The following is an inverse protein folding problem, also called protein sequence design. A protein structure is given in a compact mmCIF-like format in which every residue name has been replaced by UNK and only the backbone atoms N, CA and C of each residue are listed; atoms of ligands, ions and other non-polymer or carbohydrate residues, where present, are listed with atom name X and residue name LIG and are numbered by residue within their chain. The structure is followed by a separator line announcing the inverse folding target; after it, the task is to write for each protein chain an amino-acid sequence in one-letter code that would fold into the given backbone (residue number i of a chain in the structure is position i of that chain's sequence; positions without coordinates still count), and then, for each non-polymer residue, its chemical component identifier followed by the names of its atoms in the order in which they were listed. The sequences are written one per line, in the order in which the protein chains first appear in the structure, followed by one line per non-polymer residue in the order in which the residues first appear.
data_IF_168195623845
#
_entry.id   IF_168195623845
#
_cell.length_a   1.000
_cell.length_b   1.000
_cell.length_c   1.000
_cell.angle_alpha   90.00
_cell.angle_beta   90.00
_cell.angle_gamma   90.00
#
_symmetry.space_group_name_H-M   'P 1'
#
loop_
_entity.id
_entity.type
_entity.pdbx_description
1 polymer ?
#
# COMPACT_ATOMS: atom_id res chain seq x y z
N UNK A 1 -1.83 -2.22 4.84
CA UNK A 1 -1.95 -2.45 3.41
C UNK A 1 -2.94 -1.56 2.67
N UNK A 2 -2.91 -1.64 1.31
CA UNK A 2 -3.96 -0.84 0.66
C UNK A 2 -5.46 -2.29 0.32
N UNK A 3 -5.16 -3.02 -0.06
CA UNK A 3 -5.65 -4.39 0.21
C UNK A 3 -4.97 -5.89 0.85
N UNK A 4 -5.67 -6.73 1.59
CA UNK A 4 -5.08 -8.26 1.89
C UNK A 4 -4.52 -8.90 0.74
N UNK A 5 -3.81 -9.88 0.83
CA UNK A 5 -3.53 -10.85 -0.14
C UNK A 5 -4.90 -11.71 -0.75
N UNK A 6 -5.74 -12.34 0.56
CA UNK A 6 -7.23 -12.84 0.29
C UNK A 6 -8.35 -12.08 -0.29
N UNK A 7 -8.23 -10.49 -0.18
CA UNK A 7 -8.75 -9.81 -0.95
C UNK A 7 -8.51 -9.91 -2.36
N UNK A 8 -7.28 -9.54 -2.55
CA UNK A 8 -6.52 -9.81 -4.21
C UNK A 8 -7.15 -10.79 -4.91
N UNK A 9 -7.38 -11.96 -4.16
CA UNK A 9 -7.68 -13.63 -4.58
C UNK A 9 -8.97 -13.84 -5.00
N UNK A 10 -9.80 -12.85 -4.48
CA UNK A 10 -11.17 -12.68 -4.96
C UNK A 10 -10.83 -12.23 -6.09
N UNK A 11 -10.47 -11.06 -6.44
CA UNK A 11 -10.75 -10.74 -8.16
C UNK A 11 -9.45 -11.65 -9.13
N UNK A 12 -8.54 -11.80 -8.53
CA UNK A 12 -7.28 -12.11 -9.64
C UNK A 12 -6.97 -13.63 -9.34
N UNK A 13 -7.08 -14.88 -10.06
CA UNK A 13 -6.53 -15.76 -10.28
C UNK A 13 -5.09 -15.90 -10.13
N UNK A 14 -3.97 -16.61 -9.48
CA UNK A 14 -2.46 -16.78 -9.48
C UNK A 14 -2.19 -17.56 -8.68
N UNK A 15 -0.87 -18.52 -9.46
CA UNK A 15 -0.29 -19.45 -8.49
C UNK A 15 0.79 -18.72 -7.65
N UNK A 16 1.41 -17.49 -7.62
CA UNK A 16 2.01 -16.76 -6.83
C UNK A 16 1.83 -17.27 -5.26
N UNK A 17 3.37 -17.76 -4.57
CA UNK A 17 2.79 -17.52 -3.14
C UNK A 17 2.47 -16.50 -2.68
N UNK A 18 2.01 -16.64 -1.01
CA UNK A 18 1.39 -15.36 -0.58
C UNK A 18 2.03 -13.97 -0.31
N UNK A 19 3.34 -14.34 0.29
CA UNK A 19 4.25 -14.06 0.94
C UNK A 19 4.83 -12.87 -0.27
N UNK A 20 4.74 -13.46 -1.89
CA UNK A 20 5.48 -12.54 -2.99
C UNK A 20 4.36 -11.53 -2.91
N UNK A 21 2.86 -12.02 -3.32
CA UNK A 21 1.77 -11.45 -3.18
C UNK A 21 2.06 -9.95 -2.33
N UNK A 22 2.09 -10.29 -0.91
CA UNK A 22 2.45 -9.58 -0.14
C UNK A 22 3.34 -8.16 -0.05
N UNK A 23 4.04 -8.66 -0.65
CA UNK A 23 5.47 -7.46 -0.59
C UNK A 23 5.55 -6.90 -1.93
N UNK A 24 4.64 -7.42 -3.10
CA UNK A 24 4.11 -6.90 -4.38
C UNK A 24 3.35 -5.77 -3.68
N UNK A 25 2.08 -6.11 -2.91
CA UNK A 25 1.09 -4.61 -2.51
C UNK A 25 1.72 -4.21 -1.59
N UNK A 26 2.54 -4.37 -0.51
CA UNK A 26 3.61 -3.10 0.42
C UNK A 26 4.44 -1.85 -0.81
N UNK A 27 5.20 -2.94 -1.42
CA UNK A 27 5.58 -2.10 -2.26
C UNK A 27 5.07 -1.11 -3.44
N UNK A 28 3.89 -1.56 -3.83
CA UNK A 28 2.67 -0.77 -4.44
C UNK A 28 2.17 -0.12 -3.97
N UNK A 29 1.65 0.03 -2.38
CA UNK A 29 1.56 1.02 -1.02
C UNK A 29 2.31 2.02 -1.05
N UNK A 30 3.63 1.38 -0.71
CA UNK A 30 4.93 2.89 -0.78
C UNK A 30 4.64 3.94 -2.30
N UNK A 31 4.85 3.12 -2.82
CA UNK A 31 4.86 4.19 -4.14
C UNK A 31 3.63 4.76 -4.64
N UNK A 32 2.68 3.97 -4.33
CA UNK A 32 1.35 5.10 -4.46
C UNK A 32 1.31 6.10 -3.59
N UNK A 33 1.88 6.35 -2.05
CA UNK A 33 1.92 7.05 -1.38
C UNK A 33 2.96 8.07 -1.69
N UNK A 34 4.63 7.80 -2.03
CA UNK A 34 5.09 8.98 -2.67
C UNK A 34 4.35 9.24 -3.88
N UNK A 35 4.22 8.74 -4.68
CA UNK A 35 4.00 9.53 -6.00
C UNK A 35 2.95 10.33 -5.82
N UNK A 36 1.85 10.45 -4.85
CA UNK A 36 0.56 11.21 -4.84
C UNK A 36 1.01 12.22 -3.73
N UNK A 37 2.26 12.05 -2.94
CA UNK A 37 3.07 12.79 -2.08
C UNK A 37 0.95 12.63 -0.90
N UNK A 38 0.69 11.56 -1.09
CA UNK A 38 -0.68 11.56 0.18
C UNK A 38 -0.41 10.22 1.42
N UNK A 39 -0.66 10.52 2.31
CA UNK A 39 -0.26 9.65 3.44
C UNK A 39 -1.56 9.05 3.62
N UNK A 40 -2.55 9.49 2.85
CA UNK A 40 -4.34 8.64 2.75
C UNK A 40 -4.54 8.51 4.31
N UNK A 41 -4.31 9.49 5.18
CA UNK A 41 -4.92 9.62 6.76
C UNK A 41 -6.67 9.64 6.35
N UNK A 42 -7.32 8.81 7.18
CA UNK A 42 -8.90 8.85 7.26
C UNK A 42 -9.43 10.43 7.90
N UNK A 43 -10.33 11.15 6.92
CA UNK A 43 -11.07 12.17 7.53
C UNK A 43 -12.37 11.90 8.12
N UNK A 44 -12.87 12.53 9.21
CA UNK A 44 -11.77 13.55 10.01
C UNK A 44 -10.83 12.56 10.55
N UNK A 45 -9.97 12.87 10.88
CA UNK A 45 -8.46 12.58 11.78
C UNK A 45 -9.00 11.48 12.47
N UNK A 46 -8.48 10.39 12.84
CA UNK A 46 -8.70 9.23 13.56
C UNK A 46 -7.03 9.21 14.44
N UNK A 47 -6.79 9.50 15.03
CA UNK A 47 -5.41 8.94 15.84
C UNK A 47 -5.76 9.16 17.46
N UNK A 48 -4.48 8.51 18.05
CA UNK A 48 -4.18 8.50 19.25
C UNK A 48 -2.61 8.57 19.27
N UNK A 49 -2.10 8.73 21.20
CA UNK A 49 -0.78 9.16 21.32
C UNK A 49 -0.53 7.16 21.81
N UNK A 50 0.68 6.86 22.02
CA UNK A 50 0.94 5.43 22.24
C UNK A 50 1.89 4.85 22.71
N UNK A 51 2.56 3.91 23.50
CA UNK A 51 3.95 4.32 23.76
C UNK A 51 4.22 2.37 22.62
N UNK A 52 5.32 2.50 22.27
CA UNK A 52 5.34 0.70 21.73
C UNK A 52 6.47 -0.20 23.00
N UNK A 53 6.37 -0.87 22.86
CA UNK A 53 7.65 -1.99 24.19
C UNK A 53 6.80 -3.60 23.89
N UNK A 54 8.15 -3.61 23.64
CA UNK A 54 8.15 -5.38 23.15
C UNK A 54 7.39 -5.38 21.64
N UNK A 55 7.18 -4.79 20.96
CA UNK A 55 6.07 -5.16 19.83
C UNK A 55 4.45 -4.59 20.62
N UNK A 56 4.32 -3.80 21.82
CA UNK A 56 2.80 -3.97 22.07
C UNK A 56 2.89 -2.18 21.99
N UNK A 57 1.62 -2.18 21.33
CA UNK A 57 1.42 -0.35 21.58
C UNK A 57 0.29 -0.45 22.65
N UNK A 58 0.90 -0.03 24.12
CA UNK A 58 0.01 1.05 25.08
C UNK A 58 -0.41 2.04 25.01
N UNK A 59 -1.30 2.61 25.30
CA UNK A 59 -1.75 3.87 25.26
C UNK A 59 -3.28 3.92 26.65
N UNK A 60 -2.95 5.37 26.86
CA UNK A 60 -4.17 5.77 27.91
C UNK A 60 -5.63 6.11 27.16
N UNK A 61 -5.66 6.22 25.90
CA UNK A 61 -6.74 6.72 24.58
C UNK A 61 -7.92 5.19 24.55
N UNK A 62 -9.11 5.66 24.25
CA UNK A 62 -9.88 4.87 23.58
C UNK A 62 -9.01 4.67 22.05
N UNK A 63 -9.16 3.24 22.13
CA UNK A 63 -8.14 2.67 20.87
C UNK A 63 -9.81 2.55 19.78
N UNK A 64 -9.48 3.76 18.98
CA UNK A 64 -10.56 3.81 17.40
C UNK A 64 -10.12 2.72 16.24
N UNK A 65 -9.61 1.83 16.47
CA UNK A 65 -9.15 1.12 15.34
C UNK A 65 -9.72 -0.53 15.64
N UNK A 66 -9.77 -1.08 14.71
CA UNK A 66 -10.17 -2.56 14.83
C UNK A 66 -9.21 -3.38 13.76
N UNK A 67 -9.13 -5.07 14.04
CA UNK A 67 -8.26 -5.70 13.14
C UNK A 67 -8.08 -5.61 12.04
N UNK A 68 -7.05 -5.79 11.06
CA UNK A 68 -7.00 -5.80 9.99
C UNK A 68 -7.07 -4.00 9.57
N UNK A 69 -7.19 -2.95 10.56
CA UNK A 69 -7.21 -1.81 9.68
C UNK A 69 -5.51 -1.11 9.85
N UNK A 70 -5.29 -0.51 8.56
CA UNK A 70 -4.09 0.31 8.49
C UNK A 70 -3.74 1.81 9.59
N UNK A 71 -3.01 1.40 9.73
CA UNK A 71 -2.19 2.41 10.76
C UNK A 71 -1.15 3.23 10.23
N UNK A 72 -0.98 4.47 10.36
CA UNK A 72 0.50 5.16 10.36
C UNK A 72 1.26 5.44 11.77
N UNK A 73 2.64 5.33 11.92
CA UNK A 73 3.08 5.32 13.37
C UNK A 73 3.90 6.07 13.35
N UNK A 74 4.18 7.67 13.76
CA UNK A 74 4.85 8.80 13.77
C UNK A 74 5.53 9.21 15.33
N UNK A 75 6.66 10.07 14.96
CA UNK A 75 6.92 10.41 16.08
C UNK A 75 7.45 12.06 16.15
N UNK A 76 7.58 12.64 16.69
CA UNK A 76 8.10 13.68 17.01
C UNK A 76 6.69 15.11 16.97
N UNK A 77 7.66 16.31 16.96
CA UNK A 77 6.89 17.09 16.58
C UNK A 77 6.85 17.42 15.11
N UNK A 78 8.05 17.20 14.17
CA UNK A 78 7.78 16.91 12.61
C UNK A 78 6.85 15.81 12.50
N UNK A 79 6.45 15.10 13.00
CA UNK A 79 6.20 13.78 12.62
C UNK A 79 6.80 12.96 11.72
N UNK A 80 7.72 12.55 12.36
CA UNK A 80 8.85 11.82 11.68
C UNK A 80 7.95 10.55 11.13
N UNK A 81 7.78 9.90 9.94
CA UNK A 81 7.13 8.63 9.74
C UNK A 81 7.82 7.40 10.02
N UNK A 82 7.32 6.37 10.45
CA UNK A 82 8.06 5.72 11.10
C UNK A 82 7.56 4.18 10.60
N UNK A 83 6.24 4.64 9.84
CA UNK A 83 5.84 3.18 8.95
C UNK A 83 4.89 3.12 9.12
N UNK A 84 4.44 2.03 8.12
CA UNK A 84 2.90 1.72 8.21
C UNK A 84 2.84 0.15 8.76
N UNK A 85 1.21 0.36 9.69
CA UNK A 85 0.90 -0.85 10.08
C UNK A 85 0.00 -1.51 10.40
N UNK A 86 -0.43 -2.63 10.09
CA UNK A 86 -1.70 -3.19 10.20
C UNK A 86 -1.87 -4.03 11.13
N UNK A 87 -3.19 -3.06 12.23
CA UNK A 87 -3.67 -4.03 13.10
C UNK A 87 -4.06 -5.58 13.05
N UNK A 88 -3.22 -6.33 14.25
CA UNK A 88 -3.54 -7.70 14.29
C UNK A 88 -4.55 -8.43 15.56
N UNK A 89 -4.50 -7.03 16.65
CA UNK A 89 -5.50 -7.55 17.53
C UNK A 89 -5.50 -6.25 18.50
N UNK A 90 -6.50 -6.29 19.13
CA UNK A 90 -7.15 -5.09 20.20
C UNK A 90 -7.54 -5.29 21.49
N UNK A 91 -6.87 -5.26 22.56
CA UNK A 91 -7.06 -5.76 24.20
C UNK A 91 -7.14 -4.79 24.98
N UNK A 92 -8.43 -4.24 25.12
CA UNK A 92 -8.54 -3.03 26.38
C UNK A 92 -7.75 -1.80 26.02
N UNK A 93 -6.67 -1.61 26.83
CA UNK A 93 -5.79 -0.11 26.16
C UNK A 93 -4.66 -0.85 25.59
N UNK A 94 -4.06 -2.02 24.95
CA UNK A 94 -3.07 -2.37 24.32
C UNK A 94 -3.85 -2.68 22.69
N UNK A 95 -2.71 -3.09 21.52
CA UNK A 95 -2.99 -3.48 20.44
C UNK A 95 -1.67 -3.89 19.67
N UNK A 96 -1.66 -4.65 19.13
CA UNK A 96 -0.22 -5.49 18.43
C UNK A 96 -0.34 -5.22 16.58
N UNK A 97 0.74 -5.44 16.11
CA UNK A 97 0.78 -5.00 14.45
C UNK A 97 0.88 -6.28 13.93
N UNK A 98 0.92 -6.45 12.71
CA UNK A 98 1.34 -7.87 12.18
C UNK A 98 2.80 -7.95 11.84
N UNK A 99 3.19 -6.92 11.63
CA UNK A 99 4.42 -6.52 11.13
C UNK A 99 5.39 -6.17 12.37
N UNK A 100 7.13 -6.22 12.50
CA UNK A 100 7.90 -6.16 13.31
C UNK A 100 7.86 -4.62 13.48
N UNK A 101 7.87 -3.79 14.99
CA UNK A 101 7.88 -2.32 14.82
C UNK A 101 8.82 -2.64 16.20
N UNK A 102 10.07 -1.34 16.20
CA UNK A 102 10.72 -0.97 17.08
C UNK A 102 10.17 -0.40 18.25
N UNK A 103 10.60 -0.36 19.40
CA UNK A 103 10.16 0.28 20.38
C UNK A 103 10.36 1.78 20.35
N UNK A 104 9.01 2.33 20.77
CA UNK A 104 8.85 3.67 20.96
C UNK A 104 8.07 4.57 21.61
N UNK A 105 8.61 5.63 22.43
CA UNK A 105 8.03 6.39 23.61
C UNK A 105 6.88 7.46 22.54
N UNK A 106 5.88 7.91 23.03
CA UNK A 106 4.94 9.15 22.75
C UNK A 106 4.88 9.26 21.02
N UNK A 107 4.35 7.80 20.40
CA UNK A 107 4.40 7.65 19.11
C UNK A 107 2.99 8.35 18.43
N UNK A 108 2.70 8.65 18.05
CA UNK A 108 0.88 9.29 17.63
C UNK A 108 0.87 8.14 16.23
N UNK A 109 -0.31 7.57 16.25
CA UNK A 109 -1.18 6.22 15.66
C UNK A 109 -2.25 7.20 14.55
N UNK A 110 -2.08 6.91 13.70
CA UNK A 110 -2.96 7.32 12.75
C UNK A 110 -3.69 6.78 12.01
N UNK A 111 -5.14 6.55 11.99
CA UNK A 111 -5.98 5.42 11.08
C UNK A 111 -5.50 6.02 9.24
N UNK A 112 -5.12 5.45 8.78
CA UNK A 112 -5.18 5.49 7.42
C UNK A 112 -6.74 4.36 6.13
N UNK A 113 -7.06 5.64 5.60
CA UNK A 113 -8.18 4.82 5.07
C UNK A 113 -8.01 4.99 3.42
N UNK A 114 -8.01 3.95 2.50
CA UNK A 114 -7.77 3.95 0.75
C UNK A 114 -9.34 3.81 0.32
N UNK A 115 -9.93 4.68 -0.58
CA UNK A 115 -10.80 4.98 -1.38
C UNK A 115 -11.30 3.38 -2.05
N UNK A 116 -12.36 3.08 -2.43
CA UNK A 116 -12.82 1.73 -3.20
C UNK A 116 -12.00 2.03 -4.74
N UNK A 117 -11.80 2.97 -4.81
CA UNK A 117 -11.14 3.25 -6.66
C UNK A 117 -9.83 3.07 -6.63
N UNK A 118 -9.16 3.49 -5.66
CA UNK A 118 -7.82 3.34 -5.19
C UNK A 118 -7.32 1.47 -4.95
N UNK A 119 -8.45 0.68 -4.17
CA UNK A 119 -8.14 -0.25 -3.99
C UNK A 119 -8.45 -1.03 -5.55
N UNK A 120 -9.70 -0.74 -6.39
CA UNK A 120 -9.23 -1.30 -7.79
C UNK A 120 -8.34 -0.58 -8.50
N UNK A 121 -7.82 0.27 -8.23
CA UNK A 121 -6.24 0.81 -8.88
C UNK A 121 -5.37 -0.17 -8.91
N UNK A 122 -5.51 -0.61 -7.14
CA UNK A 122 -4.40 -1.21 -7.11
C UNK A 122 -4.47 -2.36 -7.52
N UNK A 123 -5.64 -3.36 -7.97
CA UNK A 123 -6.01 -5.03 -8.34
C UNK A 123 -5.77 -4.89 -9.85
N UNK A 124 -6.00 -3.72 -10.05
CA UNK A 124 -5.43 -3.66 -12.00
C UNK A 124 -4.04 -3.49 -12.14
N UNK A 125 -3.43 -2.73 -11.50
CA UNK A 125 -1.88 -3.17 -11.23
C UNK A 125 -1.31 -4.33 -10.76
N UNK A 126 -1.49 -5.22 -10.18
CA UNK A 126 -1.63 -6.34 -9.63
C UNK A 126 -1.76 -7.18 -11.07
N UNK A 127 -2.75 -7.16 -11.39
CA UNK A 127 -3.12 -8.04 -12.54
C UNK A 127 -2.57 -7.57 -14.08
N UNK A 128 -2.09 -6.38 -14.02
CA UNK A 128 -0.86 -6.25 -15.02
C UNK A 128 0.77 -6.83 -14.69
N UNK A 129 0.92 -6.39 -13.30
CA UNK A 129 2.59 -6.60 -13.34
C UNK A 129 2.54 -8.25 -13.27
N UNK A 130 1.43 -8.98 -13.10
CA UNK A 130 1.90 -10.44 -12.70
C UNK A 130 1.41 -11.02 -14.40
N UNK A 131 0.68 -10.50 -14.81
CA UNK A 131 0.56 -10.96 -16.22
C UNK A 131 1.73 -10.27 -17.47
N UNK A 132 2.06 -9.03 -17.46
CA UNK A 132 3.17 -8.26 -18.16
C UNK A 132 4.32 -8.14 -17.74
N UNK A 133 4.58 -8.24 -16.39
CA UNK A 133 5.90 -7.67 -16.18
C UNK A 133 7.34 -8.31 -16.64
N UNK A 134 7.19 -9.86 -17.02
CA UNK A 134 8.10 -10.57 -17.79
C UNK A 134 8.26 -10.37 -18.91
N UNK A 135 7.36 -9.31 -19.42
CA UNK A 135 7.26 -8.84 -21.14
C UNK A 135 8.02 -7.52 -21.60
N UNK A 136 8.31 -6.82 -19.99
CA UNK A 136 8.75 -5.50 -20.55
C UNK A 136 9.85 -5.74 -21.31
N UNK A 137 10.64 -4.72 -21.80
CA UNK A 137 11.32 -4.47 -22.96
C UNK A 137 11.60 -5.45 -23.87
N UNK A 138 10.45 -6.04 -24.09
CA UNK A 138 10.16 -7.23 -25.02
C UNK A 138 9.37 -6.33 -26.24
N UNK A 139 9.75 -5.70 -27.26
CA UNK A 139 8.43 -4.77 -28.31
C UNK A 139 7.84 -5.89 -29.22
N UNK A 140 8.22 -6.50 -29.54
CA UNK A 140 7.69 -7.62 -30.69
C UNK A 140 8.39 -9.30 -30.14
N UNK A 141 7.81 -10.12 -30.48
CA UNK A 141 7.79 -11.60 -30.95
C UNK A 141 6.98 -11.98 -31.89
N UNK A 142 8.05 -12.67 -32.60
CA UNK A 142 7.76 -13.45 -33.79
C UNK A 142 7.56 -14.52 -33.87
N UNK A 143 6.35 -15.45 -33.67
CA UNK A 143 6.64 -17.15 -34.05
C UNK A 143 5.94 -17.68 -34.78
N UNK A 144 6.81 -18.02 -36.31
CA UNK A 144 6.37 -18.36 -37.21
C UNK A 144 5.17 -17.21 -38.38
N UNK A 145 3.92 -17.12 -38.27
CA UNK A 145 3.45 -16.59 -38.88
C UNK A 145 2.53 -15.98 -37.93
N UNK A 146 2.82 -15.36 -36.16
CA UNK A 146 2.02 -15.00 -35.68
C UNK A 146 3.35 -14.05 -35.42
N UNK A 147 3.05 -12.70 -35.53
CA UNK A 147 3.58 -11.33 -34.82
C UNK A 147 2.71 -10.91 -33.81
N UNK A 148 3.16 -10.48 -32.28
CA UNK A 148 2.45 -10.21 -31.27
C UNK A 148 3.27 -8.78 -30.94
N UNK A 149 2.73 -7.62 -30.70
CA UNK A 149 3.58 -6.31 -30.59
C UNK A 149 3.31 -6.07 -28.99
N UNK A 150 4.02 -5.72 -28.03
CA UNK A 150 3.63 -5.61 -26.70
C UNK A 150 3.52 -3.56 -26.65
N UNK A 151 2.89 -4.01 -25.59
CA UNK A 151 2.79 -2.50 -25.27
C UNK A 151 4.30 -1.64 -25.11
N UNK A 152 4.43 -0.40 -25.60
CA UNK A 152 5.87 0.44 -25.65
C UNK A 152 6.09 0.86 -24.53
N UNK A 153 6.68 0.63 -23.47
CA UNK A 153 6.87 1.16 -22.44
C UNK A 153 8.23 2.32 -21.70
N UNK A 154 8.45 3.10 -22.51
CA UNK A 154 9.22 4.02 -22.90
C UNK A 154 8.79 5.64 -21.74
N UNK A 155 9.70 6.26 -21.38
CA UNK A 155 8.84 6.97 -21.32
C UNK A 155 7.67 7.96 -21.12
N UNK A 156 7.65 7.99 -22.34
CA UNK A 156 6.23 8.56 -22.26
C UNK A 156 5.16 8.07 -22.62
N UNK A 157 4.99 6.81 -22.68
CA UNK A 157 3.78 5.63 -22.12
C UNK A 157 3.60 5.40 -20.96
N UNK A 158 4.86 5.14 -20.00
CA UNK A 158 4.95 4.52 -19.03
C UNK A 158 5.61 5.53 -17.61
N UNK A 159 5.29 5.17 -16.54
CA UNK A 159 5.38 5.86 -15.26
C UNK A 159 5.56 4.85 -13.86
N UNK A 160 6.66 5.19 -13.60
CA UNK A 160 7.31 4.12 -12.06
C UNK A 160 6.87 2.66 -12.48
N UNK A 161 7.19 2.04 -13.70
CA UNK A 161 6.97 1.00 -14.58
C UNK A 161 5.76 0.37 -14.68
N UNK A 162 4.70 1.64 -14.71
CA UNK A 162 3.35 0.58 -15.37
C UNK A 162 2.79 1.38 -16.11
N UNK A 163 2.01 1.42 -16.92
CA UNK A 163 1.57 2.11 -18.00
C UNK A 163 0.59 3.28 -17.67
N UNK A 164 0.86 4.49 -17.98
CA UNK A 164 0.38 5.57 -17.85
C UNK A 164 -1.28 5.43 -17.45
N UNK A 165 -2.07 5.11 -18.48
CA UNK A 165 -3.35 4.53 -18.52
C UNK A 165 -3.91 4.29 -17.32
N UNK A 166 -2.93 3.06 -16.60
CA UNK A 166 -3.62 2.11 -15.32
C UNK A 166 -3.37 3.41 -13.94
N UNK A 167 -2.53 4.56 -13.95
CA UNK A 167 -2.43 5.18 -13.17
C UNK A 167 -3.83 6.07 -12.87
N UNK A 168 -4.05 6.24 -13.51
CA UNK A 168 -5.27 7.67 -13.75
C UNK A 168 -6.15 7.89 -12.75
N UNK A 169 -6.56 6.84 -11.61
CA UNK A 169 -7.33 6.79 -10.98
C UNK A 169 -6.74 7.37 -9.59
N UNK A 170 -5.13 7.84 -9.44
CA UNK A 170 -4.14 8.47 -8.44
C UNK A 170 -4.52 10.32 -8.87
N UNK A 171 -4.55 10.41 -10.10
CA UNK A 171 -4.92 11.80 -10.01
C UNK A 171 -5.73 12.80 -8.94
N UNK A 172 -6.81 12.81 -8.85
CA UNK A 172 -7.40 13.29 -7.24
C UNK A 172 -7.15 13.33 -5.99
N UNK A 173 -5.92 12.37 -5.78
CA UNK A 173 -5.41 12.16 -4.64
C UNK A 173 -4.01 12.91 -4.55
N UNK A 174 -3.58 13.40 -5.51
CA UNK A 174 -2.09 13.98 -5.75
C UNK A 174 -2.28 15.25 -4.77
N UNK A 175 -1.04 15.21 -3.86
CA UNK A 175 -0.62 16.81 -3.30
C UNK A 175 0.02 17.45 -4.05
N UNK A 176 0.29 18.86 -3.75
CA UNK A 176 1.66 19.37 -3.68
C UNK A 176 2.54 19.13 -2.97
N UNK A 177 3.85 19.38 -3.46
CA UNK A 177 5.16 19.05 -2.62
C UNK A 177 5.68 20.64 -2.51
N UNK A 178 5.94 20.79 -1.36
CA UNK A 178 6.27 22.36 -0.93
C UNK A 178 8.06 21.63 -0.41
#
# INVERSE_FOLDING_TARGET
MIISVEELKQFITTDKADLVLEVRLQALEQLIRKYTNNRFHQKPYVRIKANVIAGNFVTDDVIPFKVDDTIQVSIGADATDCGIYTIKNVDGQTFTVKEDVPDMANATVTKVSYGNDVKMGVINLMEWDLNNRHKVGVQSETLSRHSVTYFNMDGDNSLMGYPKSLLGFLKPYMKARF
#
